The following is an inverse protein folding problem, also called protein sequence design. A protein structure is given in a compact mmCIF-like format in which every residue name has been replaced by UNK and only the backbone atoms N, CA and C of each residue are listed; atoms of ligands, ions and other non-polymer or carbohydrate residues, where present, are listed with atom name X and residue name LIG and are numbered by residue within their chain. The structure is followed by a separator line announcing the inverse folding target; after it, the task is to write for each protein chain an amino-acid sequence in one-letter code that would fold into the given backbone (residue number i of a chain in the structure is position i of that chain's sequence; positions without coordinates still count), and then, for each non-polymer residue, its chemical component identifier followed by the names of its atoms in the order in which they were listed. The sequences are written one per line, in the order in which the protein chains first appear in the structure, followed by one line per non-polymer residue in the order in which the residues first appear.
data_IF_457742773343
#
_entry.id   IF_457742773343
#
_cell.length_a   1.000
_cell.length_b   1.000
_cell.length_c   1.000
_cell.angle_alpha   90.00
_cell.angle_beta   90.00
_cell.angle_gamma   90.00
#
_symmetry.space_group_name_H-M   'P 1'
#
loop_
_entity.id
_entity.type
_entity.pdbx_description
1 polymer ?
#
# COMPACT_ATOMS: atom_id res chain seq x y z
N UNK A 1 -13.74 2.33 -9.23
CA UNK A 1 -12.78 2.79 -9.51
C UNK A 1 -11.79 1.60 -8.41
N UNK A 2 -10.50 1.70 -9.17
CA UNK A 2 -9.93 0.99 -8.06
C UNK A 2 -9.39 1.59 -7.64
N UNK A 3 -8.19 1.77 -6.71
CA UNK A 3 -7.25 2.84 -5.54
C UNK A 3 -6.65 1.71 -5.31
N UNK A 4 -4.95 1.78 -5.23
CA UNK A 4 -3.93 1.33 -4.23
C UNK A 4 -3.33 2.57 -3.92
N UNK A 5 -3.68 2.19 -2.53
CA UNK A 5 -2.79 2.82 -1.55
C UNK A 5 -1.36 2.33 -0.40
N UNK A 6 -0.58 2.69 -0.52
CA UNK A 6 0.78 2.36 0.42
C UNK A 6 1.13 3.14 1.72
N UNK A 7 0.73 2.65 2.70
CA UNK A 7 1.49 3.73 3.55
C UNK A 7 2.66 3.23 4.33
N UNK A 8 3.55 3.95 4.30
CA UNK A 8 5.15 4.29 4.17
C UNK A 8 5.24 5.11 5.24
N UNK A 9 6.66 5.04 6.11
CA UNK A 9 7.67 6.43 6.66
C UNK A 9 8.78 6.09 6.25
N UNK A 10 9.83 7.54 6.47
CA UNK A 10 11.11 7.73 6.36
C UNK A 10 11.87 6.13 6.88
N UNK A 11 12.66 6.38 6.04
CA UNK A 11 13.98 5.35 7.03
C UNK A 11 13.71 3.79 6.75
N UNK A 12 12.43 3.09 6.01
CA UNK A 12 12.04 1.61 5.96
C UNK A 12 12.42 1.53 4.35
N UNK A 13 13.23 0.37 5.04
CA UNK A 13 13.95 -0.47 3.94
C UNK A 13 12.60 -1.49 3.27
N UNK A 14 12.09 -2.21 3.95
CA UNK A 14 10.99 -2.88 2.88
C UNK A 14 9.53 -1.19 2.14
N UNK A 15 9.55 -0.54 2.77
CA UNK A 15 8.83 0.30 2.18
C UNK A 15 9.23 0.77 1.21
N UNK A 16 10.94 0.87 0.89
CA UNK A 16 11.52 1.10 -0.46
C UNK A 16 11.15 -0.02 -1.48
N UNK A 17 11.69 -0.73 -0.81
CA UNK A 17 11.24 -2.45 -1.85
C UNK A 17 9.89 -2.20 -2.07
N UNK A 18 8.75 -1.95 -1.53
CA UNK A 18 7.39 -1.85 -2.37
C UNK A 18 7.07 -1.05 -3.40
N UNK A 19 7.79 -0.31 -2.79
CA UNK A 19 7.51 0.75 -3.85
C UNK A 19 8.49 0.56 -5.16
N UNK A 20 9.79 0.31 -4.95
CA UNK A 20 10.39 -0.24 -5.95
C UNK A 20 9.69 -1.21 -7.23
N UNK A 21 8.98 -1.86 -6.35
CA UNK A 21 8.18 -3.23 -7.23
C UNK A 21 6.53 -2.28 -7.85
N UNK A 22 6.43 -1.57 -6.94
CA UNK A 22 5.37 -0.99 -8.00
C UNK A 22 5.52 -0.16 -9.00
N UNK A 23 6.35 0.76 -8.61
CA UNK A 23 7.21 1.47 -10.03
C UNK A 23 7.65 1.10 -10.78
N UNK A 24 8.22 -0.46 -11.03
CA UNK A 24 8.60 -1.66 -11.99
C UNK A 24 7.16 -1.79 -12.54
N UNK A 25 6.58 -2.41 -12.09
CA UNK A 25 5.20 -2.61 -12.23
C UNK A 25 4.33 -1.94 -13.33
N UNK A 26 4.83 -0.29 -13.16
CA UNK A 26 3.70 0.96 -13.98
C UNK A 26 2.62 1.13 -13.50
N UNK A 27 1.74 1.03 -12.20
CA UNK A 27 0.83 1.10 -11.34
C UNK A 27 0.74 2.42 -10.67
N UNK A 28 -0.09 2.79 -10.78
CA UNK A 28 -0.18 4.30 -9.90
C UNK A 28 -0.92 3.83 -8.45
N UNK A 29 -0.81 4.57 -7.49
CA UNK A 29 -0.76 4.54 -5.98
C UNK A 29 -0.45 5.56 -5.35
N UNK A 30 -0.90 5.99 -4.52
CA UNK A 30 -0.91 7.00 -3.49
C UNK A 30 -0.14 6.55 -2.44
N UNK A 31 0.66 7.52 -1.99
CA UNK A 31 1.59 7.03 -0.97
C UNK A 31 1.40 7.82 0.69
N UNK A 32 1.19 7.15 1.17
CA UNK A 32 0.65 8.05 2.74
C UNK A 32 1.73 7.70 4.16
N UNK A 33 1.77 8.60 4.46
CA UNK A 33 2.58 8.52 5.91
C UNK A 33 1.55 8.46 7.31
N UNK A 34 1.35 7.34 7.87
CA UNK A 34 0.54 7.30 8.87
C UNK A 34 0.77 8.41 10.12
N UNK A 35 2.41 8.63 10.21
CA UNK A 35 1.88 10.29 11.45
C UNK A 35 1.94 11.37 10.73
N UNK A 36 1.84 11.42 9.32
CA UNK A 36 1.44 12.95 8.51
C UNK A 36 -0.39 12.74 8.64
N UNK A 37 -1.23 11.31 8.42
CA UNK A 37 -2.06 11.50 7.85
C UNK A 37 -2.64 10.45 8.93
N UNK A 38 -3.04 10.53 10.37
CA UNK A 38 -3.50 9.69 11.32
C UNK A 38 -5.12 8.98 10.69
N UNK A 39 -5.89 10.08 10.47
CA UNK A 39 -7.07 9.77 10.40
C UNK A 39 -7.32 8.57 9.28
N UNK A 40 -6.05 8.90 8.15
CA UNK A 40 -6.76 7.36 7.60
C UNK A 40 -6.28 6.07 8.05
N UNK A 41 -4.92 6.32 8.46
CA UNK A 41 -4.29 5.15 9.51
C UNK A 41 -5.72 4.14 10.52
N UNK A 42 -6.37 4.88 10.75
CA UNK A 42 -7.24 4.89 11.76
C UNK A 42 -8.11 4.39 10.88
N UNK A 43 -9.01 4.50 9.93
CA UNK A 43 -10.39 4.14 9.04
C UNK A 43 -9.53 2.88 8.53
N UNK A 44 -8.49 2.69 7.99
CA UNK A 44 -8.49 1.49 7.79
C UNK A 44 -7.67 0.72 8.33
N UNK A 45 -7.14 0.69 9.60
CA UNK A 45 -7.04 -0.30 10.70
C UNK A 45 -4.69 -0.25 11.13
N UNK A 46 -4.74 0.74 9.57
CA UNK A 46 -3.00 0.61 9.58
C UNK A 46 -2.11 0.18 10.87
N UNK A 47 -1.64 -0.63 11.35
CA UNK A 47 -0.47 -0.68 12.28
C UNK A 47 0.51 -0.82 11.80
N UNK A 48 1.19 -0.96 10.35
CA UNK A 48 2.42 -1.03 10.52
C UNK A 48 2.76 -0.71 9.40
N UNK A 49 3.89 -0.68 8.99
CA UNK A 49 4.49 -0.40 7.89
C UNK A 49 5.99 -1.18 7.18
N UNK A 50 5.48 -1.17 5.73
CA UNK A 50 4.50 -1.13 4.60
C UNK A 50 3.37 -1.65 4.88
N UNK A 51 2.29 -1.30 4.71
CA UNK A 51 1.12 -1.99 4.15
C UNK A 51 0.46 -1.06 2.78
N UNK A 52 0.38 -2.08 2.38
CA UNK A 52 -0.73 -1.85 0.79
C UNK A 52 -1.82 -2.08 0.58
N UNK A 53 -2.54 -1.38 -0.04
CA UNK A 53 -4.07 -1.47 0.43
C UNK A 53 -5.03 -1.49 -1.10
N UNK A 54 -5.68 -2.29 -1.54
CA UNK A 54 -6.51 -2.52 -2.70
C UNK A 54 -7.90 -1.85 -1.84
N UNK A 55 -8.32 -0.29 -2.82
CA UNK A 55 -9.89 -0.25 -2.38
C UNK A 55 -10.52 -0.02 -3.74
N UNK A 56 -11.85 -0.52 -3.80
CA UNK A 56 -12.76 -0.16 -4.84
C UNK A 56 -13.80 0.45 -4.26
N UNK A 57 -13.99 1.32 -5.22
CA UNK A 57 -15.03 2.86 -4.14
C UNK A 57 -14.97 2.65 -2.68
N UNK A 58 -13.72 3.24 -2.21
CA UNK A 58 -13.36 3.28 -0.91
C UNK A 58 -13.56 1.52 -0.10
N UNK A 59 -13.59 0.65 -0.77
CA UNK A 59 -13.75 -0.73 0.17
C UNK A 59 -12.42 -0.96 -0.18
N UNK A 60 -12.49 -1.36 1.04
CA UNK A 60 -11.09 -2.38 0.68
C UNK A 60 -10.81 -3.87 -0.04
N UNK A 61 -10.70 -3.84 -0.72
CA UNK A 61 -10.48 -5.42 -1.18
C UNK A 61 -9.31 -6.47 -0.65
N UNK A 62 -8.46 -5.83 -0.81
CA UNK A 62 -7.21 -6.87 -0.55
C UNK A 62 -6.15 -6.20 0.19
N UNK A 63 -5.25 -6.36 1.25
CA UNK A 63 -4.12 -5.37 1.77
C UNK A 63 -2.87 -6.59 1.84
N UNK A 64 -1.63 -5.85 1.74
CA UNK A 64 -0.74 -7.04 1.67
C UNK A 64 0.47 -6.21 2.99
N UNK A 65 0.73 -7.19 4.22
CA UNK A 65 1.94 -6.30 4.94
C UNK A 65 3.15 -6.50 4.44
N UNK A 66 3.98 -5.28 4.94
CA UNK A 66 5.50 -6.16 4.76
C UNK A 66 5.89 -6.06 3.04
N UNK A 67 7.07 -6.25 2.73
CA UNK A 67 7.41 -6.60 1.39
C UNK A 67 7.14 -8.56 1.56
N UNK A 68 6.14 -8.21 0.17
CA UNK A 68 5.99 -9.79 0.45
C UNK A 68 5.47 -9.50 -1.63
N UNK A 69 6.32 -10.09 -2.35
CA UNK A 69 6.48 -9.88 -4.15
C UNK A 69 4.95 -10.72 -4.40
N UNK A 70 4.74 -11.56 -3.92
CA UNK A 70 4.05 -12.54 -4.38
C UNK A 70 2.39 -12.38 -4.10
N UNK A 71 1.81 -11.92 -3.06
CA UNK A 71 1.21 -10.78 -2.36
C UNK A 71 1.25 -9.17 -3.22
N UNK A 72 1.79 -8.70 -3.71
CA UNK A 72 2.05 -7.46 -4.17
C UNK A 72 1.47 -8.02 -5.73
N UNK A 73 2.37 -8.54 -6.29
CA UNK A 73 1.84 -9.35 -7.46
C UNK A 73 0.30 -9.39 -7.73
N UNK A 74 -0.20 -10.21 -6.90
CA UNK A 74 -1.66 -10.62 -6.71
C UNK A 74 -2.76 -8.90 -7.08
N UNK A 75 -1.96 -8.38 -5.79
CA UNK A 75 -2.62 -6.64 -5.71
C UNK A 75 -2.50 -6.27 -7.48
N UNK A 76 -1.36 -6.17 -7.89
CA UNK A 76 -1.35 -5.62 -9.34
C UNK A 76 -2.49 -6.05 -10.03
N UNK A 77 -2.38 -7.59 -10.37
CA UNK A 77 -3.15 -8.10 -11.23
C UNK A 77 -4.44 -8.40 -10.73
N UNK A 78 -5.07 -7.72 -9.70
CA UNK A 78 -6.85 -7.11 -9.46
C UNK A 78 -6.90 -5.64 -9.96
N UNK A 79 -6.10 -4.91 -10.52
CA UNK A 79 -6.31 -3.83 -10.87
C UNK A 79 -7.15 -3.48 -11.74
#
# INVERSE_FOLDING_TARGET
MKKLIKFEKADCNPCVMVSDLLDKSGVEYEKVNPFNNPELAMKYKERTVPTTILLDQDEEIKRTIGFNPEELKELIAMI
#
